data_IF_092342887149
#
_entry.id   IF_092342887149
#
_cell.length_a   1.000
_cell.length_b   1.000
_cell.length_c   1.000
_cell.angle_alpha   90.00
_cell.angle_beta   90.00
_cell.angle_gamma   90.00
#
_symmetry.space_group_name_H-M   'P 1'
#
loop_
_entity.id
_entity.type
_entity.pdbx_description
1 polymer ?
#
# COMPACT_ATOMS: atom_id res chain seq x y z
N UNK A 1 16.14 7.68 -8.63
CA UNK A 1 17.00 7.85 -6.97
C UNK A 1 15.63 8.13 -6.07
N UNK A 2 15.84 8.07 -4.75
CA UNK A 2 15.36 8.82 -4.00
C UNK A 2 15.06 10.44 -4.00
N UNK A 3 14.63 11.57 -3.97
CA UNK A 3 14.55 12.42 -4.18
C UNK A 3 14.52 13.32 -5.84
N UNK A 4 14.34 12.23 -6.79
CA UNK A 4 14.13 12.77 -8.35
C UNK A 4 12.45 13.26 -8.01
N UNK A 5 12.21 13.83 -8.99
CA UNK A 5 11.08 14.81 -9.21
C UNK A 5 10.52 14.34 -10.37
N UNK A 6 9.50 14.39 -11.00
CA UNK A 6 8.67 14.17 -12.10
C UNK A 6 7.61 15.30 -11.95
N UNK A 7 7.36 16.08 -13.16
CA UNK A 7 5.87 16.60 -12.99
C UNK A 7 4.95 16.55 -14.07
N UNK A 8 4.05 16.19 -13.80
CA UNK A 8 2.79 15.55 -14.80
C UNK A 8 1.88 16.61 -14.79
N UNK A 9 0.99 16.75 -15.66
CA UNK A 9 0.16 17.95 -15.66
C UNK A 9 -0.26 19.29 -14.81
N UNK A 10 0.71 19.04 -13.84
CA UNK A 10 0.62 20.22 -13.04
C UNK A 10 0.97 19.71 -11.63
N UNK A 11 0.80 18.31 -11.88
CA UNK A 11 1.34 17.70 -10.25
C UNK A 11 2.71 17.66 -10.28
N UNK A 12 3.00 17.40 -9.09
CA UNK A 12 4.60 17.16 -9.16
C UNK A 12 4.85 15.64 -7.78
N UNK A 13 5.60 14.84 -8.58
CA UNK A 13 5.70 13.67 -7.99
C UNK A 13 7.24 13.62 -7.33
N UNK A 14 7.79 12.84 -6.16
CA UNK A 14 8.98 12.37 -5.48
C UNK A 14 9.03 11.39 -5.43
N UNK A 15 10.25 10.94 -6.17
CA UNK A 15 10.52 9.78 -5.40
C UNK A 15 10.96 9.55 -3.93
N UNK A 16 10.43 8.29 -3.18
CA UNK A 16 10.72 8.39 -2.18
C UNK A 16 11.79 7.05 -1.43
N UNK A 17 11.72 6.21 -2.17
CA UNK A 17 12.25 4.91 -2.15
C UNK A 17 12.15 4.37 -3.50
N UNK A 18 13.87 3.39 -3.84
CA UNK A 18 14.17 2.64 -5.20
C UNK A 18 15.82 1.91 -4.68
N UNK A 19 15.42 1.07 -5.17
CA UNK A 19 16.52 -0.01 -4.72
C UNK A 19 17.32 -0.23 -3.44
N UNK A 20 16.46 -0.16 -2.19
CA UNK A 20 16.63 -0.39 -0.61
C UNK A 20 17.06 1.35 -0.61
N UNK A 21 17.15 2.29 -1.06
CA UNK A 21 17.43 3.23 -1.13
C UNK A 21 16.63 4.25 -0.39
N UNK A 22 16.50 4.82 1.00
CA UNK A 22 14.78 6.45 1.04
C UNK A 22 15.37 7.52 1.02
N UNK A 23 14.52 8.04 0.77
CA UNK A 23 14.78 9.52 0.90
C UNK A 23 14.59 9.86 2.56
N UNK A 24 16.57 10.88 2.53
CA UNK A 24 16.99 11.51 3.69
C UNK A 24 16.07 12.99 3.98
N UNK A 25 15.61 13.42 3.28
CA UNK A 25 14.67 15.19 3.88
C UNK A 25 13.23 14.98 3.13
N UNK A 26 12.44 15.77 3.78
CA UNK A 26 11.05 15.28 3.95
C UNK A 26 10.98 15.94 2.34
N UNK A 27 9.82 15.66 2.05
CA UNK A 27 8.80 16.60 1.11
C UNK A 27 7.67 17.76 1.67
N UNK A 28 7.27 18.38 1.01
CA UNK A 28 6.32 19.49 1.56
C UNK A 28 5.56 19.13 2.43
N UNK A 29 5.15 19.57 3.53
CA UNK A 29 4.36 19.16 4.46
C UNK A 29 4.76 17.81 5.54
N UNK A 30 5.93 17.31 5.32
CA UNK A 30 6.29 16.37 5.99
C UNK A 30 7.93 16.66 7.01
N UNK A 31 8.62 16.13 7.65
CA UNK A 31 9.56 16.46 8.69
C UNK A 31 9.16 15.85 9.76
N UNK A 32 7.95 16.15 10.41
CA UNK A 32 7.75 15.36 11.87
C UNK A 32 7.71 14.76 11.97
N UNK A 33 8.18 14.51 13.41
CA UNK A 33 8.82 13.52 14.48
C UNK A 33 7.65 12.37 14.49
N UNK A 34 8.24 11.02 13.98
CA UNK A 34 6.59 10.15 13.89
C UNK A 34 6.82 9.35 15.24
N UNK A 35 5.47 9.17 16.28
CA UNK A 35 5.89 8.84 17.60
C UNK A 35 5.54 7.03 17.32
N UNK A 36 5.27 6.66 16.30
CA UNK A 36 5.38 5.10 16.35
C UNK A 36 6.53 4.80 15.67
N UNK A 37 7.91 5.05 16.10
CA UNK A 37 8.95 4.90 15.50
C UNK A 37 9.33 3.43 17.00
N UNK A 38 8.94 4.53 18.39
CA UNK A 38 9.11 3.24 19.33
C UNK A 38 8.92 2.20 19.37
N UNK A 39 7.84 1.80 18.72
CA UNK A 39 7.11 0.80 18.93
C UNK A 39 7.08 -0.63 18.05
N UNK A 40 7.93 -0.03 16.87
CA UNK A 40 8.56 -0.93 15.56
C UNK A 40 9.69 -2.29 16.06
N UNK A 41 9.20 -3.50 15.67
CA UNK A 41 9.85 -4.39 15.94
C UNK A 41 10.65 -5.12 14.64
N UNK A 42 11.55 -4.75 14.41
CA UNK A 42 12.77 -5.37 13.08
C UNK A 42 12.49 -6.87 12.75
N UNK A 43 12.26 -6.66 11.22
CA UNK A 43 11.66 -7.92 11.12
C UNK A 43 13.01 -8.91 10.09
N UNK A 44 13.23 -9.80 10.02
CA UNK A 44 13.74 -10.36 8.96
C UNK A 44 14.35 -9.48 7.88
N UNK A 45 15.59 -10.03 7.57
CA UNK A 45 16.19 -8.58 6.38
C UNK A 45 15.49 -9.47 5.14
N UNK A 46 14.84 -8.08 4.58
CA UNK A 46 14.10 -8.57 2.67
C UNK A 46 15.53 -8.18 1.82
N UNK A 47 15.96 -9.32 1.49
CA UNK A 47 16.84 -9.14 0.48
C UNK A 47 16.25 -9.36 -0.96
N UNK A 48 14.77 -9.56 -1.16
CA UNK A 48 14.04 -9.36 -2.17
C UNK A 48 13.75 -8.45 -3.16
N UNK A 49 13.17 -8.43 -4.52
CA UNK A 49 12.71 -7.70 -5.60
C UNK A 49 11.45 -7.00 -4.39
N UNK A 50 10.58 -7.27 -3.86
CA UNK A 50 9.67 -6.65 -2.87
C UNK A 50 10.88 -4.73 -2.30
N UNK A 51 11.53 -5.40 -1.59
CA UNK A 51 12.58 -4.10 -0.57
C UNK A 51 13.19 -3.39 -1.04
N UNK A 52 13.51 -3.55 -3.11
CA UNK A 52 13.77 -2.64 -3.58
C UNK A 52 12.37 -1.67 -4.53
N UNK A 53 11.39 -1.72 -4.11
CA UNK A 53 10.45 -1.38 -5.09
C UNK A 53 10.79 0.28 -4.82
N UNK A 54 9.92 0.92 -6.02
CA UNK A 54 9.91 2.21 -6.09
C UNK A 54 8.33 2.81 -5.02
N UNK A 55 8.96 3.61 -4.63
CA UNK A 55 8.29 4.25 -3.58
C UNK A 55 8.16 6.11 -3.97
N UNK A 56 7.16 6.60 -4.47
CA UNK A 56 6.64 8.07 -5.05
C UNK A 56 5.48 8.39 -3.58
N UNK A 57 5.28 9.62 -3.59
CA UNK A 57 4.68 10.59 -2.86
C UNK A 57 4.01 11.53 -4.30
N UNK A 58 3.09 11.45 -4.43
CA UNK A 58 2.66 12.45 -5.28
C UNK A 58 1.81 13.90 -4.74
N UNK A 59 2.07 14.85 -5.04
CA UNK A 59 1.17 16.41 -4.88
C UNK A 59 0.69 17.08 -6.18
N UNK A 60 -0.65 17.55 -6.04
CA UNK A 60 -1.35 18.43 -6.83
C UNK A 60 -2.26 19.69 -6.13
N UNK A 61 -1.83 20.57 -6.10
CA UNK A 61 -2.24 21.53 -5.56
C UNK A 61 -2.02 21.35 -3.88
N UNK A 62 -3.03 20.59 -3.07
CA UNK A 62 -3.48 20.34 -1.74
C UNK A 62 -3.38 19.26 -1.90
N UNK A 63 -3.61 17.93 -2.35
CA UNK A 63 -4.25 17.44 -2.84
C UNK A 63 -2.71 16.09 -2.69
N UNK A 64 -2.72 14.85 -2.36
CA UNK A 64 -1.43 14.39 -2.02
C UNK A 64 -1.80 12.99 -1.69
N UNK A 65 -1.19 12.19 -2.36
CA UNK A 65 -0.90 10.29 -2.39
C UNK A 65 0.40 10.10 -1.81
N UNK A 66 0.29 8.65 -1.41
CA UNK A 66 1.59 8.07 -1.38
C UNK A 66 1.38 6.18 -1.70
N UNK A 67 2.31 5.57 -2.61
CA UNK A 67 2.29 4.50 -3.01
C UNK A 67 3.96 4.14 -3.19
N UNK A 68 3.99 3.10 -1.98
CA UNK A 68 4.85 2.57 -1.63
C UNK A 68 5.72 0.90 -2.56
N UNK A 69 4.73 1.00 -3.34
CA UNK A 69 4.78 -0.76 -4.18
C UNK A 69 4.65 -1.37 -3.24
N UNK A 70 5.69 -2.64 -3.11
CA UNK A 70 5.55 -3.78 -2.19
C UNK A 70 6.91 -3.75 -0.97
N UNK A 71 6.81 -2.22 -1.14
CA UNK A 71 8.19 -2.00 0.11
C UNK A 71 7.76 -2.99 1.63
N UNK A 72 9.20 -3.12 2.04
CA UNK A 72 8.46 -4.40 3.08
C UNK A 72 9.20 -3.42 4.61
N UNK A 73 8.59 -4.09 5.44
CA UNK A 73 8.39 -2.89 7.10
C UNK A 73 10.09 -2.92 7.50
N UNK A 74 10.81 -3.23 7.36
CA UNK A 74 12.41 -2.62 7.77
C UNK A 74 12.74 -1.27 6.59
N UNK A 75 11.99 -1.32 5.22
CA UNK A 75 12.51 -0.26 4.36
C UNK A 75 11.50 0.83 4.88
N UNK A 76 10.26 0.33 5.07
CA UNK A 76 9.33 1.46 5.68
C UNK A 76 9.38 2.11 6.73
N UNK A 77 10.41 1.51 7.55
CA UNK A 77 10.79 1.78 8.68
C UNK A 77 11.77 2.98 8.71
N UNK A 78 13.21 2.64 7.82
CA UNK A 78 13.75 3.20 7.68
C UNK A 78 13.32 5.05 6.35
N UNK A 79 12.35 4.48 5.93
CA UNK A 79 11.71 5.85 4.77
C UNK A 79 11.15 6.65 6.04
N UNK A 80 10.40 6.09 7.32
CA UNK A 80 9.28 6.70 8.18
C UNK A 80 10.56 7.42 9.41
N UNK A 81 11.27 6.85 9.99
CA UNK A 81 11.64 6.59 11.05
C UNK A 81 13.25 7.70 11.17
N UNK A 82 13.66 8.51 11.85
CA UNK A 82 12.54 9.17 13.01
C UNK A 82 12.00 9.96 12.99
N UNK A 83 11.41 10.58 11.54
CA UNK A 83 10.68 11.69 11.25
C UNK A 83 9.84 11.31 9.72
N UNK A 84 8.64 11.64 9.75
CA UNK A 84 7.87 11.17 8.67
C UNK A 84 8.26 12.25 7.76
N UNK A 85 8.58 11.95 6.86
CA UNK A 85 9.43 12.99 5.44
C UNK A 85 8.02 13.08 4.39
N UNK A 86 6.93 12.50 4.85
CA UNK A 86 5.53 12.83 3.45
C UNK A 86 4.70 13.37 4.57
N UNK A 87 4.23 13.54 5.77
CA UNK A 87 3.89 14.21 6.19
C UNK A 87 2.36 13.48 6.00
N UNK A 88 1.22 13.87 6.41
CA UNK A 88 -0.25 13.43 6.08
C UNK A 88 -0.66 13.23 4.52
N UNK A 89 -1.42 12.07 4.38
CA UNK A 89 -1.94 12.25 3.08
C UNK A 89 -3.39 12.37 2.47
N UNK A 90 -4.08 12.38 1.78
CA UNK A 90 -5.33 12.15 0.91
C UNK A 90 -5.51 10.90 0.98
N UNK A 91 -5.04 10.13 -0.27
CA UNK A 91 -4.85 8.54 -0.39
C UNK A 91 -3.88 8.22 -0.09
N UNK A 92 -3.95 7.12 0.61
CA UNK A 92 -2.99 5.59 0.58
C UNK A 92 -3.08 4.40 -0.42
N UNK A 93 -1.98 3.94 -1.95
CA UNK A 93 -2.42 2.53 -1.66
C UNK A 93 -1.82 2.18 -1.11
N UNK A 94 -2.15 1.51 -0.67
CA UNK A 94 -2.03 0.42 0.62
C UNK A 94 -1.20 -0.61 0.18
N UNK A 95 0.24 -0.51 0.55
CA UNK A 95 1.68 -1.00 0.21
C UNK A 95 1.65 -3.16 0.26
N UNK A 96 1.93 -3.49 -0.58
CA UNK A 96 2.06 -4.68 -0.84
C UNK A 96 0.51 -5.50 -0.83
N UNK A 97 -0.32 -5.06 -1.41
CA UNK A 97 -1.70 -5.56 -1.88
C UNK A 97 -2.13 -5.89 -0.11
N UNK A 98 -1.69 -5.22 1.13
CA UNK A 98 -2.40 -5.31 2.10
C UNK A 98 -1.69 -6.55 2.80
N UNK A 99 -0.58 -6.95 2.36
CA UNK A 99 0.67 -8.19 3.20
C UNK A 99 0.85 -7.69 4.46
N UNK A 100 1.09 -8.85 5.43
CA UNK A 100 1.52 -8.22 7.26
C UNK A 100 3.34 -8.65 6.89
N UNK A 101 3.56 -8.50 5.74
CA UNK A 101 5.48 -7.84 6.01
C UNK A 101 5.22 -6.47 5.31
N UNK A 102 4.32 -5.54 5.47
CA UNK A 102 4.08 -4.22 5.03
C UNK A 102 3.50 -3.75 5.71
N UNK A 103 3.53 -2.13 5.79
CA UNK A 103 2.09 -2.09 6.47
C UNK A 103 2.59 -1.61 7.76
N UNK A 104 3.61 -1.24 8.45
CA UNK A 104 3.46 -0.95 9.94
C UNK A 104 3.04 0.65 10.32
N UNK A 105 2.52 0.61 11.20
CA UNK A 105 1.70 1.89 12.42
C UNK A 105 2.62 2.71 11.57
N UNK A 106 4.39 2.73 11.86
CA UNK A 106 5.37 3.29 11.62
C UNK A 106 5.11 4.49 9.77
N UNK A 107 4.33 3.80 9.47
CA UNK A 107 3.55 4.11 7.99
C UNK A 107 2.19 4.51 8.17
N UNK A 108 0.97 3.52 7.91
CA UNK A 108 0.04 3.79 8.36
C UNK A 108 -0.83 4.82 9.17
N UNK A 109 0.31 4.60 10.30
CA UNK A 109 -0.58 5.72 11.40
C UNK A 109 0.06 6.78 11.03
N UNK A 110 1.53 6.86 10.80
CA UNK A 110 2.28 8.29 10.59
C UNK A 110 1.60 9.56 9.54
N UNK A 111 1.06 8.56 8.43
CA UNK A 111 0.59 9.48 7.39
C UNK A 111 -0.66 9.72 7.36
N UNK A 112 -2.36 9.16 8.60
CA UNK A 112 -3.09 9.72 8.84
C UNK A 112 -4.16 9.57 7.57
N UNK A 113 -4.41 8.67 6.53
CA UNK A 113 -4.88 8.97 5.20
C UNK A 113 -6.01 8.77 5.91
N UNK A 114 -6.52 10.25 4.66
CA UNK A 114 -8.11 9.67 4.87
C UNK A 114 -8.68 8.76 3.71
N UNK A 115 -8.21 8.49 2.85
CA UNK A 115 -8.77 7.19 2.14
C UNK A 115 -7.41 6.55 1.75
N UNK A 116 -7.64 5.04 2.03
CA UNK A 116 -6.96 3.94 2.09
C UNK A 116 -7.89 3.17 0.37
N UNK A 117 -6.31 2.81 -0.60
CA UNK A 117 -6.72 1.44 -1.72
C UNK A 117 -6.03 0.61 -1.74
N UNK A 118 -6.63 -0.27 -1.58
CA UNK A 118 -5.90 -1.82 -1.37
C UNK A 118 -5.80 -2.39 -2.67
N UNK A 119 -5.26 -3.29 -3.39
CA UNK A 119 -5.07 -3.04 -4.91
C UNK A 119 -4.88 -4.81 -4.47
N UNK A 120 -5.84 -5.70 -3.66
CA UNK A 120 -5.25 -7.04 -3.20
C UNK A 120 -6.51 -7.98 -4.27
N UNK A 121 -5.68 -9.17 -4.51
CA UNK A 121 -6.63 -10.14 -5.09
C UNK A 121 -7.50 -10.77 -4.03
N UNK A 122 -8.47 -11.87 -4.02
CA UNK A 122 -8.92 -12.71 -3.42
C UNK A 122 -8.04 -13.76 -2.74
N UNK A 123 -7.26 -14.04 -3.25
CA UNK A 123 -6.16 -14.95 -2.40
C UNK A 123 -4.81 -14.39 -2.25
N UNK A 124 -4.47 -12.82 -2.23
CA UNK A 124 -3.45 -12.29 -2.42
C UNK A 124 -3.63 -10.83 -1.65
N UNK A 125 -2.94 -10.37 -1.11
CA UNK A 125 -3.17 -9.58 0.67
C UNK A 125 -4.90 -9.21 1.36
N UNK A 126 -5.00 -7.97 1.52
CA UNK A 126 -5.90 -7.66 2.38
C UNK A 126 -6.04 -8.79 4.10
N UNK A 127 -4.66 -8.86 4.54
CA UNK A 127 -4.63 -9.67 5.64
C UNK A 127 -4.70 -9.12 6.60
N UNK A 128 -5.44 -10.08 7.54
CA UNK A 128 -6.17 -9.50 8.88
C UNK A 128 -4.77 -8.62 9.80
N UNK A 129 -3.95 -8.82 9.91
CA UNK A 129 -2.52 -7.83 10.58
C UNK A 129 -2.83 -6.69 9.53
N UNK A 130 -2.51 -6.51 8.83
CA UNK A 130 -2.91 -5.41 7.45
C UNK A 130 -4.49 -4.88 8.24
N UNK A 131 -4.90 -5.14 7.97
CA UNK A 131 -6.43 -4.68 7.71
C UNK A 131 -6.56 -4.14 9.32
N UNK A 132 -6.31 -5.03 10.60
CA UNK A 132 -5.93 -4.07 12.25
C UNK A 132 -5.34 -2.85 11.93
N UNK A 133 -4.76 -2.82 11.32
CA UNK A 133 -3.61 -1.60 11.68
C UNK A 133 -4.26 -0.43 10.60
N UNK A 134 -4.87 -0.60 9.30
CA UNK A 134 -5.51 0.06 8.33
C UNK A 134 -6.85 0.48 9.02
N UNK A 135 -7.75 0.17 9.60
CA UNK A 135 -8.96 0.34 10.23
C UNK A 135 -8.66 0.88 11.74
N UNK A 136 -7.40 0.42 12.49
CA UNK A 136 -7.08 1.53 13.50
C UNK A 136 -6.30 2.96 13.56
N UNK A 137 -6.10 3.27 11.99
CA UNK A 137 -5.23 4.35 11.52
C UNK A 137 -6.17 5.53 11.62
N UNK A 138 -5.49 6.81 12.43
CA UNK A 138 -5.96 7.89 12.46
C UNK A 138 -6.52 8.63 11.18
N UNK A 139 -7.75 9.26 11.11
CA UNK A 139 -7.87 10.50 10.10
C UNK A 139 -8.51 8.99 9.32
N UNK A 140 -8.90 7.73 9.27
CA UNK A 140 -9.08 6.95 8.12
C UNK A 140 -10.68 7.44 7.67
N UNK A 141 -10.92 7.53 6.97
CA UNK A 141 -12.49 8.06 6.52
C UNK A 141 -13.42 6.60 5.61
N UNK A 142 -12.00 5.93 4.79
CA UNK A 142 -12.82 5.25 3.59
C UNK A 142 -11.36 4.26 3.34
N UNK A 143 -11.84 2.40 3.33
CA UNK A 143 -11.01 1.77 3.22
C UNK A 143 -11.83 1.10 1.60
N UNK A 144 -10.81 0.91 0.77
CA UNK A 144 -11.59 0.11 -0.42
C UNK A 144 -10.62 -0.91 -1.08
N UNK A 145 -10.90 -2.34 -1.03
CA UNK A 145 -10.64 -3.12 -1.74
C UNK A 145 -11.17 -3.31 -3.23
N UNK A 146 -10.20 -3.94 -4.18
CA UNK A 146 -10.18 -4.19 -5.80
C UNK A 146 -11.40 -5.87 -5.49
N UNK A 147 -10.38 -6.32 -4.78
CA UNK A 147 -11.32 -7.65 -4.55
C UNK A 147 -11.91 -8.18 -2.84
N UNK A 148 -12.66 -8.78 -2.94
CA UNK A 148 -13.24 -9.27 -1.91
C UNK A 148 -11.73 -10.39 -1.43
N UNK A 149 -11.13 -10.28 0.47
CA UNK A 149 -9.89 -10.80 0.54
C UNK A 149 -10.51 -12.28 1.29
N UNK A 150 -10.38 -13.36 0.91
CA UNK A 150 -10.62 -14.32 1.22
C UNK A 150 -9.77 -14.79 2.64
N UNK A 151 -8.19 -14.04 2.68
CA UNK A 151 -7.62 -14.09 3.62
C UNK A 151 -7.55 -13.54 4.69
N UNK A 152 -8.76 -12.17 4.27
CA UNK A 152 -9.09 -12.02 5.20
C UNK A 152 -11.01 -12.05 6.17
N UNK A 153 -11.15 -12.78 5.97
CA UNK A 153 -12.88 -13.48 6.37
C UNK A 153 -13.63 -12.21 6.32
N UNK A 154 -14.63 -12.66 6.45
CA UNK A 154 -16.21 -11.12 6.83
C UNK A 154 -15.84 -10.22 7.69
N UNK A 155 -15.53 -10.57 8.49
CA UNK A 155 -15.04 -9.22 9.86
C UNK A 155 -14.48 -8.78 9.59
N UNK A 156 -13.69 -8.10 8.76
CA UNK A 156 -12.72 -7.46 7.76
C UNK A 156 -13.26 -7.16 6.31
N UNK A 157 -14.32 -7.90 6.24
CA UNK A 157 -15.31 -7.05 4.98
C UNK A 157 -16.73 -7.02 4.92
N UNK A 158 -16.69 -5.99 6.15
CA UNK A 158 -18.58 -6.50 6.40
C UNK A 158 -19.30 -5.41 5.35
N UNK A 159 -20.28 -5.53 5.30
CA UNK A 159 -21.63 -5.05 4.83
C UNK A 159 -21.48 -3.08 4.50
N UNK A 160 -20.85 -2.69 3.63
CA UNK A 160 -20.65 -1.62 3.62
C UNK A 160 -19.15 -1.16 3.40
N UNK A 161 -18.25 -1.97 3.18
CA UNK A 161 -16.90 -1.55 3.29
C UNK A 161 -16.72 -1.94 1.60
N UNK A 162 -16.22 -1.11 0.79
CA UNK A 162 -16.10 -0.61 -0.39
C UNK A 162 -15.43 -1.37 -1.00
N UNK A 163 -15.98 -2.78 -1.82
CA UNK A 163 -15.18 -3.53 -2.59
C UNK A 163 -15.91 -3.22 -3.64
N UNK A 164 -14.64 -3.37 -4.74
CA UNK A 164 -14.68 -3.05 -6.44
C UNK A 164 -15.48 -4.41 -6.71
N UNK A 165 -14.68 -5.53 -6.72
CA UNK A 165 -14.96 -6.42 -7.50
C UNK A 165 -15.33 -7.64 -6.15
N UNK A 166 -16.54 -7.61 -6.00
CA UNK A 166 -17.23 -9.66 -5.17
C UNK A 166 -16.35 -10.57 -5.33
N UNK A 167 -16.94 -11.68 -4.86
CA UNK A 167 -16.39 -12.77 -5.11
C UNK A 167 -16.73 -13.12 -6.69
N UNK A 168 -15.55 -13.93 -6.92
CA UNK A 168 -15.36 -14.36 -8.45
C UNK A 168 -15.21 -16.53 -8.11
N UNK A 169 -16.17 -16.98 -7.85
CA UNK A 169 -16.29 -18.60 -8.22
C UNK A 169 -15.05 -18.99 -9.10
N UNK A 170 -14.79 -18.34 -9.89
CA UNK A 170 -14.06 -19.30 -11.15
C UNK A 170 -12.69 -18.75 -11.06
N UNK A 171 -12.58 -17.84 -10.05
CA UNK A 171 -11.00 -17.50 -10.02
C UNK A 171 -10.48 -17.94 -8.23
N UNK A 172 -11.67 -18.76 -7.81
CA UNK A 172 -11.57 -19.48 -6.33
C UNK A 172 -10.81 -20.62 -6.98
N UNK A 173 -11.61 -21.42 -7.95
CA UNK A 173 -11.21 -22.87 -8.41
C UNK A 173 -9.74 -22.97 -8.99
N UNK A 174 -9.23 -21.66 -8.99
CA UNK A 174 -7.64 -21.52 -9.47
C UNK A 174 -6.89 -21.92 -8.20
N UNK A 175 -5.81 -22.85 -8.58
CA UNK A 175 -4.40 -22.96 -7.46
C UNK A 175 -4.26 -21.68 -6.97
N UNK A 176 -3.62 -21.44 -5.63
CA UNK A 176 -2.73 -20.53 -5.90
C UNK A 176 -1.57 -20.36 -6.69
N UNK A 177 -1.05 -19.59 -6.91
CA UNK A 177 0.17 -19.47 -7.48
C UNK A 177 1.42 -19.95 -6.63
N UNK A 178 2.24 -20.34 -7.28
CA UNK A 178 3.04 -21.22 -6.01
C UNK A 178 4.11 -20.17 -5.89
N UNK A 179 4.35 -19.58 -4.49
CA UNK A 179 5.36 -18.79 -4.23
C UNK A 179 6.11 -18.61 -5.29
N UNK A 180 6.74 -17.29 -5.54
CA UNK A 180 8.38 -16.64 -6.27
C UNK A 180 9.05 -18.31 -6.83
N UNK A 181 8.88 -19.00 -7.58
CA UNK A 181 9.82 -19.79 -7.93
C UNK A 181 9.73 -21.30 -8.73
N UNK A 182 8.39 -21.30 -8.84
CA UNK A 182 7.86 -22.27 -9.49
C UNK A 182 7.15 -22.43 -10.86
N UNK A 183 8.52 -22.79 -12.07
CA UNK A 183 7.29 -22.89 -13.45
C UNK A 183 6.86 -23.34 -13.81
N UNK A 184 5.27 -23.45 -13.04
CA UNK A 184 4.26 -23.73 -13.66
C UNK A 184 3.56 -22.66 -14.15
N UNK A 185 3.87 -22.56 -15.40
CA UNK A 185 2.60 -21.70 -16.43
C UNK A 185 1.33 -22.76 -16.71
N UNK A 186 0.60 -22.70 -15.86
CA UNK A 186 -0.89 -23.13 -15.77
C UNK A 186 -1.31 -21.75 -16.84
N UNK A 187 -2.20 -22.05 -17.63
CA UNK A 187 -2.66 -20.64 -18.32
C UNK A 187 -3.77 -20.13 -17.38
N UNK A 188 -3.76 -18.65 -17.06
CA UNK A 188 -4.39 -17.71 -16.22
C UNK A 188 -5.71 -17.48 -17.40
N UNK A 189 -7.00 -17.84 -16.57
CA UNK A 189 -8.02 -17.13 -17.62
C UNK A 189 -7.62 -16.23 -17.99
N UNK A 190 -7.95 -15.61 -19.34
CA UNK A 190 -7.73 -14.16 -19.47
C UNK A 190 -8.81 -13.37 -18.92
N UNK A 191 -8.83 -12.30 -18.38
CA UNK A 191 -9.33 -11.60 -17.38
C UNK A 191 -10.93 -11.19 -18.76
N UNK A 192 -12.02 -11.47 -18.90
CA UNK A 192 -13.35 -10.80 -19.47
C UNK A 192 -13.13 -9.47 -20.02
N UNK A 193 -12.78 -8.67 -19.35
CA UNK A 193 -12.89 -6.75 -18.99
C UNK A 193 -14.06 -7.00 -18.32
N UNK A 194 -14.78 -7.09 -17.61
CA UNK A 194 -16.21 -7.07 -17.44
C UNK A 194 -15.52 -6.73 -15.46
N UNK A 195 -14.47 -6.69 -15.04
CA UNK A 195 -14.11 -5.86 -14.06
C UNK A 195 -14.64 -4.54 -13.31
N UNK A 196 -14.73 -4.01 -12.30
CA UNK A 196 -14.82 -2.55 -11.98
C UNK A 196 -13.70 -2.28 -11.71
N UNK A 197 -13.32 -0.87 -11.09
CA UNK A 197 -12.24 -0.50 -11.38
C UNK A 197 -12.45 1.00 -10.43
N UNK A 198 -11.63 1.39 -9.77
CA UNK A 198 -11.29 2.13 -8.92
C UNK A 198 -10.86 3.45 -9.32
N UNK A 199 -11.64 4.80 -9.62
CA UNK A 199 -10.68 5.97 -9.84
C UNK A 199 -10.85 6.91 -8.73
N UNK A 200 -10.11 7.80 -8.29
CA UNK A 200 -9.98 8.89 -7.62
C UNK A 200 -9.64 10.46 -8.72
N UNK A 201 -10.73 11.00 -8.32
CA UNK A 201 -10.39 12.32 -9.10
C UNK A 201 -10.30 13.56 -7.66
N UNK A 202 -9.49 14.48 -8.19
CA UNK A 202 -9.15 15.30 -7.04
C UNK A 202 -9.76 16.69 -7.87
N UNK A 203 -10.48 17.90 -7.45
CA UNK A 203 -11.04 18.71 -7.65
C UNK A 203 -10.52 20.03 -7.05
#
# INVERSE_FOLDING_TARGET
EPGDGLRLGGGDITVLASAKEVLNRPVTGGGQRNPYCSGFVRQPEDNGENAQSVGIHGRYGDFTFLHLGDLTQNTEFELMCPNNPVGTVDVFVVTHHGQPTSNPEVVVHAIEPRVAIMNNGTRKGGQPAAMDILHSAPGLEDLWQLHFSQLSGQEYTAAGVFIANGFDDELEAMPVAPLAGGSDASPRPVHTGDANWLKVSAG
#
